data_IF_634886763942
#
_entry.id   IF_634886763942
#
_cell.length_a   1.000
_cell.length_b   1.000
_cell.length_c   1.000
_cell.angle_alpha   90.00
_cell.angle_beta   90.00
_cell.angle_gamma   90.00
#
_symmetry.space_group_name_H-M   'P 1'
#
loop_
_entity.id
_entity.type
_entity.pdbx_description
1 polymer ?
#
# COMPACT_ATOMS: atom_id res chain seq x y z
N UNK A 1 16.62 6.18 -12.07
CA UNK A 1 15.22 5.86 -12.91
C UNK A 1 14.62 5.23 -11.93
N UNK A 2 13.53 5.40 -11.18
CA UNK A 2 12.02 4.68 -10.66
C UNK A 2 11.40 4.34 -11.31
N UNK A 3 10.96 2.96 -11.24
CA UNK A 3 10.09 2.27 -12.10
C UNK A 3 8.71 2.38 -11.40
N UNK A 4 8.07 3.10 -11.94
CA UNK A 4 6.03 3.62 -11.81
C UNK A 4 5.60 2.20 -11.32
N UNK A 5 5.45 1.31 -11.43
CA UNK A 5 4.78 -0.14 -11.89
C UNK A 5 5.22 -0.34 -10.33
N UNK A 6 5.89 -0.04 -9.46
CA UNK A 6 6.73 -0.26 -7.74
C UNK A 6 5.26 0.60 -7.34
N UNK A 7 5.14 2.10 -7.68
CA UNK A 7 3.86 2.69 -7.36
C UNK A 7 2.38 2.21 -7.50
N UNK A 8 2.35 1.24 -8.58
CA UNK A 8 0.72 1.26 -8.86
C UNK A 8 0.43 0.23 -7.33
N UNK A 9 -0.93 0.41 -7.10
CA UNK A 9 -1.70 -0.57 -6.35
C UNK A 9 -2.38 -1.59 -6.90
N UNK A 10 -2.53 -2.86 -7.09
CA UNK A 10 -3.14 -3.79 -7.69
C UNK A 10 -4.35 -3.48 -7.53
N UNK A 11 -5.20 -3.75 -9.08
CA UNK A 11 -6.38 -3.63 -8.81
C UNK A 11 -7.03 -4.65 -8.00
N UNK A 12 -8.47 -4.04 -7.42
CA UNK A 12 -9.21 -4.62 -6.73
C UNK A 12 -10.02 -5.90 -7.00
N UNK A 13 -10.13 -6.80 -6.57
CA UNK A 13 -10.45 -8.50 -7.33
C UNK A 13 -11.90 -8.22 -7.03
N UNK A 14 -12.47 -7.81 -7.54
CA UNK A 14 -14.52 -7.80 -7.23
C UNK A 14 -14.93 -8.86 -6.54
N UNK A 15 -14.27 -10.02 -6.57
CA UNK A 15 -15.19 -11.25 -5.68
C UNK A 15 -13.74 -11.32 -5.03
N UNK A 16 -13.00 -11.02 -4.32
CA UNK A 16 -12.15 -10.71 -2.88
C UNK A 16 -13.58 -10.73 -2.00
N UNK A 17 -13.38 -12.19 -1.21
CA UNK A 17 -14.16 -12.09 0.44
C UNK A 17 -14.30 -10.80 0.92
N UNK A 18 -15.03 -10.42 1.95
CA UNK A 18 -14.12 -9.02 3.12
C UNK A 18 -13.71 -9.90 3.78
N UNK A 19 -12.94 -9.10 4.82
CA UNK A 19 -12.18 -10.04 5.79
C UNK A 19 -12.38 -8.80 6.98
N UNK A 20 -13.51 -8.73 7.60
CA UNK A 20 -14.01 -7.25 8.46
C UNK A 20 -13.22 -7.44 9.98
N UNK A 21 -13.14 -8.74 10.75
CA UNK A 21 -12.57 -9.01 11.61
C UNK A 21 -10.98 -8.94 11.46
N UNK A 22 -10.27 -8.59 10.05
CA UNK A 22 -8.51 -8.52 9.91
C UNK A 22 -8.78 -6.82 9.47
N UNK A 23 -9.71 -6.13 9.05
CA UNK A 23 -10.19 -5.09 8.51
C UNK A 23 -9.74 -4.08 9.78
N UNK A 24 -10.86 -4.54 11.02
CA UNK A 24 -10.74 -3.91 12.14
C UNK A 24 -9.80 -3.69 12.90
N UNK A 25 -8.35 -4.69 12.59
CA UNK A 25 -6.86 -5.03 13.38
C UNK A 25 -6.20 -4.10 12.75
N UNK A 26 -7.11 -3.66 11.27
CA UNK A 26 -6.08 -2.80 10.55
C UNK A 26 -6.07 -1.22 10.82
N UNK A 27 -7.19 -1.06 11.67
CA UNK A 27 -7.67 1.04 12.10
C UNK A 27 -6.69 1.27 12.37
N UNK A 28 -6.60 2.26 12.34
CA UNK A 28 -5.75 3.42 12.57
C UNK A 28 -5.57 3.42 14.58
N UNK A 29 -4.34 3.60 14.80
CA UNK A 29 -3.90 3.44 16.49
C UNK A 29 -3.00 4.89 16.41
N UNK A 30 -3.06 5.26 17.15
CA UNK A 30 -2.37 6.40 17.53
C UNK A 30 -0.86 5.62 18.24
N UNK A 31 -1.26 4.67 18.96
CA UNK A 31 0.23 4.49 19.27
C UNK A 31 1.23 3.27 18.26
N UNK A 32 0.31 3.09 17.22
CA UNK A 32 1.19 1.98 16.78
C UNK A 32 1.43 2.82 15.08
N UNK A 33 2.48 2.96 15.01
CA UNK A 33 3.62 3.44 13.81
C UNK A 33 3.33 2.54 12.54
N UNK A 34 3.61 1.30 12.79
CA UNK A 34 3.69 -0.13 12.12
C UNK A 34 2.58 -1.37 12.28
N UNK A 35 2.26 -1.36 11.06
CA UNK A 35 2.10 -2.88 10.81
C UNK A 35 2.15 -3.88 9.98
N UNK A 36 2.78 -5.37 10.53
CA UNK A 36 3.37 -5.66 9.39
C UNK A 36 2.37 -7.04 9.87
N UNK A 37 1.67 -7.47 8.28
CA UNK A 37 0.99 -8.46 7.95
C UNK A 37 1.64 -9.85 7.48
N UNK A 38 2.10 -11.05 8.47
CA UNK A 38 3.20 -12.02 8.17
C UNK A 38 1.87 -13.00 7.53
N UNK A 39 2.18 -13.75 6.69
CA UNK A 39 1.29 -15.20 5.86
C UNK A 39 2.23 -15.82 5.21
N UNK A 40 1.84 -16.96 4.30
CA UNK A 40 2.04 -18.04 3.75
C UNK A 40 2.33 -16.78 1.96
N UNK A 41 2.63 -17.45 0.74
CA UNK A 41 2.29 -17.20 -0.09
C UNK A 41 0.74 -17.72 -0.57
N UNK A 42 -0.40 -16.80 -1.07
CA UNK A 42 -1.55 -16.80 -1.67
C UNK A 42 -2.82 -16.75 -0.49
N UNK A 43 -2.30 -16.25 1.15
CA UNK A 43 -2.82 -15.93 2.06
C UNK A 43 -3.95 -14.76 1.82
N UNK A 44 -3.77 -14.03 0.95
CA UNK A 44 -4.51 -12.72 0.31
C UNK A 44 -4.06 -11.59 0.53
N UNK A 45 -2.61 -11.33 1.44
CA UNK A 45 -1.87 -10.73 2.05
C UNK A 45 -2.20 -9.12 1.47
N UNK A 46 -1.87 -8.97 0.44
CA UNK A 46 -2.38 -8.13 -0.87
C UNK A 46 -3.84 -7.69 -0.66
N UNK A 47 -4.67 -8.80 -0.96
CA UNK A 47 -5.66 -8.50 -1.09
C UNK A 47 -6.25 -7.96 -0.16
N UNK A 48 -6.02 -7.95 1.49
CA UNK A 48 -6.61 -7.63 2.73
C UNK A 48 -6.29 -5.94 3.00
N UNK A 49 -4.90 -5.74 2.40
CA UNK A 49 -4.24 -4.44 1.99
C UNK A 49 -4.97 -3.33 0.77
N UNK A 50 -5.60 -4.56 0.16
CA UNK A 50 -6.19 -3.81 -0.81
C UNK A 50 -7.41 -3.15 -0.16
N UNK A 51 -8.24 -4.25 -0.05
CA UNK A 51 -9.50 -4.33 0.94
C UNK A 51 -9.30 -2.64 2.30
N UNK A 52 -8.49 -2.83 2.53
CA UNK A 52 -8.21 -1.55 4.26
C UNK A 52 -8.02 -0.27 2.99
N UNK A 53 -7.51 -0.31 2.35
CA UNK A 53 -7.33 0.92 0.78
C UNK A 53 -8.27 1.43 0.44
N UNK A 54 -9.17 0.87 0.23
CA UNK A 54 -10.35 0.84 -0.43
C UNK A 54 -11.87 1.71 0.67
N UNK A 55 -11.22 1.32 2.27
CA UNK A 55 -12.27 1.32 3.10
C UNK A 55 -11.89 3.03 3.55
N UNK A 56 -10.61 3.06 3.49
CA UNK A 56 -9.60 4.73 4.29
C UNK A 56 -9.72 6.25 2.95
N UNK A 57 -9.97 7.05 3.87
CA UNK A 57 -10.70 8.38 3.03
C UNK A 57 -9.10 8.90 2.41
N UNK A 58 -8.30 8.06 3.32
CA UNK A 58 -7.01 9.09 3.08
C UNK A 58 -5.76 8.60 1.77
N UNK A 59 -5.07 9.96 1.16
CA UNK A 59 -4.46 9.16 0.41
C UNK A 59 -3.32 8.09 0.47
N UNK A 60 -3.49 6.97 0.07
CA UNK A 60 -2.40 5.66 0.20
C UNK A 60 -0.98 5.95 -0.66
N UNK A 61 -0.35 5.96 -0.03
CA UNK A 61 1.18 5.29 -1.26
C UNK A 61 1.59 4.08 -0.96
N UNK A 62 1.81 3.57 -2.35
CA UNK A 62 1.86 2.05 -2.40
C UNK A 62 2.94 1.73 -3.27
N UNK A 63 4.16 0.99 -2.40
CA UNK A 63 5.39 0.70 -2.58
C UNK A 63 5.64 -0.86 -2.88
N UNK A 64 5.57 -1.26 -3.87
CA UNK A 64 6.01 -3.14 -4.21
C UNK A 64 7.41 -2.92 -3.68
N UNK A 65 8.22 -3.26 -2.63
CA UNK A 65 9.35 -3.77 -2.98
C UNK A 65 10.14 -5.29 -3.23
N UNK A 66 11.46 -5.33 -3.87
CA UNK A 66 11.77 -6.73 -4.40
C UNK A 66 13.10 -6.45 -3.83
N UNK A 67 14.17 -7.71 -4.19
CA UNK A 67 15.60 -8.19 -3.61
C UNK A 67 16.48 -7.25 -4.14
N UNK A 68 16.46 -5.94 -5.23
CA UNK A 68 17.05 -4.87 -5.77
C UNK A 68 16.76 -4.04 -5.02
N UNK A 69 15.58 -3.81 -3.80
CA UNK A 69 15.24 -2.74 -3.18
C UNK A 69 16.06 -2.38 -1.92
N UNK A 70 17.40 -3.77 -1.50
CA UNK A 70 18.22 -3.84 -0.26
C UNK A 70 19.05 -3.36 -0.44
N UNK A 71 19.10 -1.89 -0.50
CA UNK A 71 20.56 -1.09 -1.10
C UNK A 71 19.63 0.24 0.24
N UNK A 72 20.06 1.15 0.45
CA UNK A 72 19.35 2.12 1.83
C UNK A 72 19.12 3.64 1.09
N UNK A 73 20.42 3.67 0.02
CA UNK A 73 19.69 5.41 -0.79
C UNK A 73 18.94 4.89 -1.74
N UNK A 74 18.45 3.68 -2.48
CA UNK A 74 17.63 2.88 -3.18
C UNK A 74 15.97 3.27 -2.94
N UNK A 75 15.89 2.28 -1.77
CA UNK A 75 15.03 2.02 -0.73
C UNK A 75 14.67 3.41 -0.43
N UNK A 76 15.08 4.48 0.30
CA UNK A 76 14.92 5.79 0.39
C UNK A 76 14.45 6.55 -0.74
N UNK A 77 14.52 6.05 -1.79
CA UNK A 77 14.40 7.29 -3.69
C UNK A 77 13.07 6.80 -3.59
N UNK A 78 13.03 5.37 -3.51
CA UNK A 78 11.55 4.57 -3.73
C UNK A 78 10.68 5.08 -2.82
N UNK A 79 11.08 5.30 -1.55
CA UNK A 79 9.66 5.80 -0.97
C UNK A 79 9.28 7.17 -0.58
N UNK A 80 10.35 8.32 -1.19
CA UNK A 80 10.01 9.17 -1.23
C UNK A 80 9.12 9.39 -2.93
N UNK A 81 9.81 8.78 -3.97
CA UNK A 81 8.90 8.51 -5.11
C UNK A 81 7.35 8.14 -4.88
N UNK A 82 7.32 7.02 -3.96
CA UNK A 82 5.44 6.91 -3.67
C UNK A 82 5.13 7.71 -3.13
N UNK A 83 5.21 8.30 -2.18
CA UNK A 83 5.35 9.67 -1.60
C UNK A 83 4.44 10.89 -2.61
N UNK A 84 5.73 11.55 -3.48
CA UNK A 84 5.36 12.11 -4.27
C UNK A 84 4.04 11.33 -5.17
N UNK A 85 4.57 10.54 -5.79
CA UNK A 85 3.41 9.27 -7.08
C UNK A 85 1.98 10.12 -6.38
N UNK A 86 2.26 9.45 -5.09
CA UNK A 86 0.11 9.43 -4.23
C UNK A 86 -0.15 11.31 -4.39
N UNK A 87 0.48 11.72 -4.17
CA UNK A 87 0.34 13.61 -4.12
C UNK A 87 -0.02 14.48 -5.65
N UNK A 88 0.17 13.40 -6.60
CA UNK A 88 -0.01 14.02 -7.74
C UNK A 88 -1.38 13.49 -8.38
N UNK A 89 -1.36 12.44 -8.10
CA UNK A 89 -2.74 11.46 -8.09
C UNK A 89 -3.95 12.06 -7.86
N UNK A 90 -3.39 12.36 -5.94
CA UNK A 90 -4.68 12.98 -5.67
C UNK A 90 -5.11 14.83 -5.85
N UNK A 91 -4.12 15.00 -6.38
CA UNK A 91 -4.89 16.70 -6.73
C UNK A 91 -5.24 16.84 -8.03
N UNK A 92 -4.88 15.52 -8.64
CA UNK A 92 -5.71 15.65 -10.22
C UNK A 92 -7.38 15.31 -10.15
N UNK A 93 -7.34 14.60 -8.93
CA UNK A 93 -8.89 14.07 -8.39
C UNK A 93 -9.66 15.36 -7.53
N UNK A 94 -8.91 16.59 -7.02
CA UNK A 94 -9.61 17.61 -6.96
C UNK A 94 -10.34 18.97 -7.72
N UNK A 95 -9.60 18.61 -9.14
CA UNK A 95 -10.35 19.60 -10.37
C UNK A 95 -11.25 18.89 -10.93
#
# INVERSE_FOLDING_TARGET
MLLATKFMRPAADPRAIARPRLLERLQPDAARRLTAITAPAGYGKTTLVNQWCAEHEHPVAWLSLDDQDDEPRRFWSYVTGALEHTRLGHQDAIR
#
